data_IF_006492064727
#
_entry.id   IF_006492064727
#
_cell.length_a   1.000
_cell.length_b   1.000
_cell.length_c   1.000
_cell.angle_alpha   90.00
_cell.angle_beta   90.00
_cell.angle_gamma   90.00
#
_symmetry.space_group_name_H-M   'P 1'
#
loop_
_entity.id
_entity.type
_entity.pdbx_description
1 polymer ?
#
# COMPACT_ATOMS: atom_id res chain seq x y z
N UNK A 1 -9.94 5.94 -14.16
CA UNK A 1 -8.43 5.41 -13.34
C UNK A 1 -9.27 4.23 -12.50
N UNK A 2 -8.96 3.08 -12.70
CA UNK A 2 -9.67 1.88 -11.98
C UNK A 2 -8.45 1.42 -11.05
N UNK A 3 -8.16 1.04 -9.77
CA UNK A 3 -7.54 0.15 -9.11
C UNK A 3 -7.77 -1.38 -9.33
N UNK A 4 -6.50 -2.17 -9.97
CA UNK A 4 -6.39 -3.28 -10.10
C UNK A 4 -5.92 -4.15 -9.07
N UNK A 5 -4.99 -3.83 -8.31
CA UNK A 5 -4.41 -4.71 -7.10
C UNK A 5 -4.04 -3.30 -5.81
N UNK A 6 -4.22 -3.59 -4.71
CA UNK A 6 -3.92 -2.65 -3.88
C UNK A 6 -3.62 -3.66 -2.42
N UNK A 7 -2.63 -4.04 -2.04
CA UNK A 7 -2.08 -4.64 -0.82
C UNK A 7 -0.69 -4.65 -0.44
N UNK A 8 -0.33 -4.94 0.99
CA UNK A 8 1.22 -4.92 1.38
C UNK A 8 1.99 -6.35 0.79
N UNK A 9 2.89 -6.22 0.88
CA UNK A 9 3.82 -7.46 0.62
C UNK A 9 5.29 -7.29 1.32
N UNK A 10 5.32 -8.30 1.86
CA UNK A 10 6.79 -8.95 2.55
C UNK A 10 7.75 -8.19 1.90
N UNK A 11 8.19 -8.25 1.05
CA UNK A 11 9.20 -7.46 -0.04
C UNK A 11 8.78 -7.29 -1.10
N UNK A 12 9.24 -5.69 -2.29
CA UNK A 12 8.16 -5.78 -3.29
C UNK A 12 9.64 -4.55 -4.02
N UNK A 13 9.86 -4.74 -5.39
CA UNK A 13 10.32 -4.21 -5.87
C UNK A 13 9.81 -3.80 -7.38
N UNK A 14 9.88 -2.53 -7.77
CA UNK A 14 9.47 -2.34 -9.51
C UNK A 14 10.58 -2.83 -10.30
N UNK A 15 9.90 -3.57 -11.48
CA UNK A 15 10.82 -3.79 -12.19
C UNK A 15 10.98 -2.97 -13.77
N UNK A 16 11.82 -3.49 -14.18
CA UNK A 16 12.46 -2.51 -14.95
C UNK A 16 11.45 -2.60 -16.62
N UNK A 17 10.66 -2.25 -17.53
CA UNK A 17 10.07 -2.34 -18.20
C UNK A 17 8.09 -2.45 -17.82
N UNK A 18 7.97 -2.42 -16.83
CA UNK A 18 6.98 -2.50 -16.05
C UNK A 18 6.80 -3.85 -15.34
N UNK A 19 5.40 -3.55 -14.16
CA UNK A 19 5.06 -4.27 -13.09
C UNK A 19 6.13 -4.41 -11.94
N UNK A 20 6.01 -5.22 -11.56
CA UNK A 20 6.19 -5.27 -9.39
C UNK A 20 6.88 -6.29 -9.26
N UNK A 21 8.07 -7.23 -9.05
CA UNK A 21 8.34 -8.81 -8.13
C UNK A 21 8.04 -8.55 -6.90
N UNK A 22 6.97 -8.85 -6.20
CA UNK A 22 6.76 -9.26 -4.40
C UNK A 22 7.32 -10.48 -4.41
N UNK A 23 7.24 -10.66 -2.97
CA UNK A 23 7.64 -11.94 -1.68
C UNK A 23 6.53 -11.75 -1.25
N UNK A 24 5.45 -12.80 -0.66
CA UNK A 24 4.52 -12.85 0.33
C UNK A 24 3.72 -11.71 0.30
N UNK A 25 2.87 -11.39 -0.83
CA UNK A 25 2.18 -10.47 -1.35
C UNK A 25 0.61 -11.55 -1.64
N UNK A 26 -0.33 -11.59 -1.06
CA UNK A 26 -0.53 -10.39 -0.15
C UNK A 26 0.08 -10.71 1.45
N UNK A 27 0.34 -9.42 1.75
CA UNK A 27 1.05 -9.87 3.41
C UNK A 27 -0.47 -9.98 4.32
N UNK A 28 0.27 -11.12 5.09
CA UNK A 28 -1.59 -11.62 5.57
C UNK A 28 -1.17 -11.04 7.15
N UNK A 29 -0.33 -11.02 7.85
CA UNK A 29 0.31 -10.57 9.00
C UNK A 29 1.81 -9.75 9.07
N UNK A 30 1.54 -8.98 10.38
CA UNK A 30 3.02 -7.92 10.48
C UNK A 30 3.32 -8.65 11.88
N UNK A 31 4.73 -9.21 12.09
CA UNK A 31 5.05 -9.61 13.61
C UNK A 31 5.88 -8.32 13.70
N UNK A 32 5.93 -7.94 14.94
CA UNK A 32 6.82 -6.82 15.91
C UNK A 32 6.72 -7.63 17.38
N UNK A 33 8.11 -7.87 17.84
CA UNK A 33 9.30 -7.72 18.79
C UNK A 33 8.32 -7.05 20.01
N UNK A 34 8.57 -5.79 19.81
CA UNK A 34 8.02 -4.76 21.11
C UNK A 34 7.26 -3.76 20.59
N UNK A 35 6.10 -3.23 21.72
CA UNK A 35 4.99 -1.98 20.53
C UNK A 35 6.07 -0.68 22.00
N UNK A 36 5.81 -0.08 21.72
CA UNK A 36 5.53 0.81 20.41
C UNK A 36 6.56 0.48 19.47
N UNK A 37 6.77 0.41 18.22
CA UNK A 37 7.08 0.08 16.73
C UNK A 37 6.58 0.97 15.98
N UNK A 38 8.04 1.86 15.42
CA UNK A 38 7.90 1.80 13.63
C UNK A 38 8.39 1.03 12.69
N UNK A 39 7.28 0.81 12.07
CA UNK A 39 7.16 -0.21 10.68
C UNK A 39 7.35 0.63 9.51
N UNK A 40 7.91 -0.01 8.19
CA UNK A 40 8.01 0.10 7.36
C UNK A 40 6.93 -0.93 6.33
N UNK A 41 5.63 -0.63 5.55
CA UNK A 41 5.32 -1.46 4.70
C UNK A 41 5.34 -1.42 3.09
N UNK A 42 5.83 -2.47 2.80
CA UNK A 42 5.49 -2.34 1.05
C UNK A 42 4.62 -2.66 0.77
N UNK A 43 3.86 -1.60 0.03
CA UNK A 43 2.82 -1.60 -0.18
C UNK A 43 2.60 -1.71 -2.00
N UNK A 44 2.10 -2.47 -2.53
CA UNK A 44 1.82 -2.93 -4.25
C UNK A 44 0.46 -2.24 -4.63
N UNK A 45 0.58 -1.32 -5.34
CA UNK A 45 -0.91 -0.74 -6.14
C UNK A 45 -0.57 -1.06 -7.78
N UNK A 46 -1.69 -1.57 -8.53
CA UNK A 46 -1.70 -1.30 -9.46
C UNK A 46 -2.93 -0.75 -9.93
N UNK A 47 -2.51 -0.15 -10.92
CA UNK A 47 -3.83 0.96 -11.93
C UNK A 47 -3.49 1.25 -13.45
N UNK A 48 -5.13 1.15 -13.70
CA UNK A 48 -5.35 1.10 -15.37
C UNK A 48 -6.47 2.18 -15.38
N UNK A 49 -6.15 2.40 -16.78
CA UNK A 49 -6.80 4.12 -17.44
C UNK A 49 -7.02 3.31 -18.82
N UNK A 50 -7.98 4.42 -19.40
CA UNK A 50 -8.00 4.18 -20.80
C UNK A 50 -6.85 5.09 -21.42
N UNK A 51 -6.59 4.97 -22.33
CA UNK A 51 -5.25 5.78 -23.20
C UNK A 51 -6.21 6.82 -23.73
N UNK A 52 -5.66 7.43 -24.38
CA UNK A 52 -5.72 9.22 -24.68
C UNK A 52 -5.58 10.36 -24.50
N UNK A 53 -5.20 10.24 -23.10
CA UNK A 53 -4.33 11.75 -22.33
C UNK A 53 -3.36 11.25 -21.74
N UNK A 54 -2.27 11.99 -21.57
CA UNK A 54 -1.62 12.51 -20.27
C UNK A 54 -2.00 13.47 -19.48
N UNK A 55 -1.81 12.64 -18.19
CA UNK A 55 -2.28 13.53 -16.94
C UNK A 55 -1.13 13.39 -15.15
N UNK A 56 -1.50 14.27 -14.61
CA UNK A 56 -0.35 13.74 -13.37
C UNK A 56 -1.28 13.77 -12.07
N UNK A 57 -1.73 12.31 -11.76
CA UNK A 57 -2.33 11.80 -10.81
C UNK A 57 -1.84 11.69 -9.37
N UNK A 58 -2.22 12.22 -8.11
CA UNK A 58 -1.92 11.61 -7.17
C UNK A 58 -2.46 11.13 -6.22
N UNK A 59 -1.80 10.65 -5.06
CA UNK A 59 -2.95 9.44 -4.47
C UNK A 59 -2.13 9.58 -3.08
N UNK A 60 -2.72 9.37 -2.06
CA UNK A 60 -2.46 9.15 -0.95
C UNK A 60 -2.83 7.65 -0.74
N UNK A 61 -1.56 7.03 0.54
CA UNK A 61 -2.15 6.08 1.42
C UNK A 61 -1.82 6.12 2.82
N UNK A 62 -3.25 6.12 3.61
CA UNK A 62 -2.93 5.98 4.38
C UNK A 62 -3.43 4.87 6.03
N UNK A 63 -2.58 4.89 6.79
CA UNK A 63 -3.05 3.78 8.03
C UNK A 63 -3.51 4.57 9.02
N UNK A 64 -4.45 3.76 9.24
CA UNK A 64 -5.00 3.56 10.76
C UNK A 64 -5.22 2.82 11.84
N UNK A 65 -5.07 3.08 12.85
CA UNK A 65 -4.89 2.12 14.25
C UNK A 65 -6.74 1.84 14.78
N UNK A 66 -6.49 0.67 15.28
CA UNK A 66 -8.03 0.24 15.40
C UNK A 66 -8.95 0.78 15.83
N UNK A 67 -8.47 2.07 16.58
CA UNK A 67 -9.39 3.33 17.97
C UNK A 67 -9.15 4.11 16.69
N UNK A 68 -9.11 3.69 15.19
CA UNK A 68 -9.38 4.90 14.43
C UNK A 68 -8.46 5.77 13.89
N UNK A 69 -7.49 5.93 15.01
CA UNK A 69 -6.52 7.37 14.55
C UNK A 69 -5.50 6.95 13.33
N UNK A 70 -4.93 7.90 12.81
CA UNK A 70 -3.86 7.66 11.46
C UNK A 70 -2.83 7.88 12.17
N UNK A 71 -1.94 6.22 11.50
CA UNK A 71 -1.10 5.97 12.30
C UNK A 71 0.36 6.32 11.27
N UNK A 72 0.11 6.38 10.00
CA UNK A 72 0.96 6.78 9.05
C UNK A 72 -0.02 7.51 7.46
N UNK A 73 0.95 7.69 6.81
CA UNK A 73 0.34 8.44 5.47
C UNK A 73 1.71 8.63 4.32
N UNK A 74 0.99 8.61 3.51
CA UNK A 74 2.20 8.90 2.17
C UNK A 74 1.29 9.10 1.23
N UNK A 75 2.43 10.52 0.26
CA UNK A 75 1.73 10.46 -0.73
C UNK A 75 2.35 10.27 -2.08
N UNK A 76 1.82 9.77 -3.44
CA UNK A 76 2.54 9.36 -4.68
C UNK A 76 2.19 10.13 -5.25
N UNK A 77 2.75 10.96 -6.84
CA UNK A 77 2.04 11.03 -7.84
C UNK A 77 3.22 10.53 -9.31
N UNK A 78 2.78 10.51 -10.15
CA UNK A 78 3.32 9.90 -11.29
C UNK A 78 2.76 11.19 -12.74
N UNK A 79 3.73 11.25 -13.62
CA UNK A 79 2.98 11.78 -15.05
C UNK A 79 2.84 10.17 -15.92
N UNK A 80 1.57 10.41 -16.27
CA UNK A 80 1.01 8.91 -16.74
C UNK A 80 1.11 9.46 -17.69
N UNK A 81 2.18 8.98 -18.98
CA UNK A 81 2.33 9.17 -20.33
C UNK A 81 1.59 8.58 -21.15
N UNK A 82 0.86 8.63 -22.51
CA UNK A 82 -0.03 8.24 -23.72
C UNK A 82 0.80 8.01 -24.69
N UNK A 83 2.20 7.80 -24.68
CA UNK A 83 2.95 8.31 -26.23
C UNK A 83 3.82 6.21 -25.93
N UNK A 84 3.53 5.27 -27.04
CA UNK A 84 2.37 5.45 -28.09
C UNK A 84 1.30 5.69 -27.50
N UNK A 85 0.31 6.31 -27.96
CA UNK A 85 -1.55 5.66 -27.74
C UNK A 85 -1.70 4.35 -27.41
N UNK A 86 -2.10 3.77 -26.20
CA UNK A 86 -2.55 2.77 -26.05
C UNK A 86 -3.82 2.68 -25.63
N UNK A 87 -4.88 1.38 -25.93
CA UNK A 87 -6.53 1.34 -25.55
C UNK A 87 -6.50 1.54 -24.32
N UNK A 88 -5.29 0.87 -23.25
CA UNK A 88 -5.66 0.73 -22.11
C UNK A 88 -4.34 0.79 -21.55
N UNK A 89 -3.60 1.54 -20.38
CA UNK A 89 -2.58 1.83 -19.56
C UNK A 89 -2.33 1.38 -18.24
N UNK A 90 -1.29 0.65 -17.74
CA UNK A 90 -1.21 0.52 -16.34
C UNK A 90 -0.35 1.22 -16.12
N UNK A 91 -0.35 1.53 -14.92
CA UNK A 91 1.26 1.70 -13.83
C UNK A 91 0.86 0.89 -12.52
N UNK A 92 2.49 0.50 -12.42
CA UNK A 92 2.24 -0.56 -10.78
C UNK A 92 3.37 0.15 -10.01
N UNK A 93 3.26 0.41 -8.77
CA UNK A 93 4.22 1.13 -7.52
C UNK A 93 4.10 0.02 -6.70
N UNK A 94 5.58 0.04 -6.46
CA UNK A 94 5.68 -0.25 -4.89
C UNK A 94 6.47 1.35 -4.05
N UNK A 95 5.33 1.36 -2.71
CA UNK A 95 5.49 2.17 -2.07
C UNK A 95 5.27 1.66 -0.94
N UNK A 96 6.65 2.64 -0.16
CA UNK A 96 7.20 2.14 1.48
C UNK A 96 6.38 2.98 2.41
N UNK A 97 5.18 2.34 3.31
CA UNK A 97 4.07 3.34 4.06
C UNK A 97 4.97 2.97 5.70
N UNK A 98 5.66 4.18 6.08
CA UNK A 98 5.77 3.94 7.59
C UNK A 98 4.70 4.14 8.28
N UNK A 99 4.27 3.57 9.18
CA UNK A 99 3.45 3.22 10.31
C UNK A 99 3.83 3.29 11.58
N UNK A 100 3.02 3.82 12.66
CA UNK A 100 3.53 3.86 13.76
C UNK A 100 2.64 3.14 14.84
N UNK A 101 3.13 2.04 15.51
CA UNK A 101 1.85 0.87 15.72
C UNK A 101 2.51 0.63 17.25
N UNK A 102 0.98 0.64 18.29
CA UNK A 102 1.02 0.98 19.71
C UNK A 102 0.85 -0.25 20.49
N UNK A 103 0.14 -1.25 19.76
CA UNK A 103 -0.24 -2.65 20.23
C UNK A 103 -0.59 -3.12 19.06
N UNK A 104 -0.73 -4.69 19.46
CA UNK A 104 -1.44 -5.11 18.30
C UNK A 104 -2.65 -5.39 17.94
N UNK A 105 -3.43 -5.29 16.87
CA UNK A 105 -4.93 -5.24 16.18
C UNK A 105 -4.56 -4.91 15.22
N UNK A 106 -6.08 -5.15 14.35
CA UNK A 106 -6.17 -4.45 13.18
C UNK A 106 -6.35 -3.42 12.57
N UNK A 107 -4.92 -3.21 11.84
CA UNK A 107 -5.00 -2.14 11.14
C UNK A 107 -5.10 -1.85 9.82
N UNK A 108 -6.20 -0.76 9.45
CA UNK A 108 -6.30 -0.34 8.08
C UNK A 108 -5.96 0.20 7.06
N UNK A 109 -5.14 -0.08 6.36
CA UNK A 109 -4.27 0.66 5.16
C UNK A 109 -5.63 1.05 3.99
N UNK A 110 -5.45 2.17 3.63
CA UNK A 110 -6.64 2.80 2.39
C UNK A 110 -5.81 3.57 1.43
N UNK A 111 -6.23 3.56 0.34
CA UNK A 111 -5.61 4.39 -0.69
C UNK A 111 -6.69 5.48 -1.27
N UNK A 112 -6.55 6.54 -1.25
CA UNK A 112 -7.91 7.85 -1.12
C UNK A 112 -6.58 8.84 -2.04
N UNK A 113 -7.90 9.48 -2.85
CA UNK A 113 -7.69 10.68 -3.86
C UNK A 113 -7.44 11.80 -3.22
N UNK A 114 -7.34 12.02 -1.81
CA UNK A 114 -7.23 13.24 -1.21
C UNK A 114 -7.15 12.67 0.55
N UNK A 115 -6.29 13.27 1.38
CA UNK A 115 -6.42 13.31 2.37
C UNK A 115 -7.49 13.88 2.88
N UNK A 116 -8.50 14.53 2.51
CA UNK A 116 -9.94 14.81 3.22
C UNK A 116 -11.14 14.02 3.01
N UNK A 117 -10.70 12.93 2.37
CA UNK A 117 -11.72 11.86 1.99
C UNK A 117 -12.18 10.93 2.83
N UNK A 118 -13.06 11.30 3.64
CA UNK A 118 -13.72 10.20 4.47
C UNK A 118 -13.36 8.88 4.24
N UNK A 119 -14.12 8.20 2.93
CA UNK A 119 -14.27 6.68 3.41
C UNK A 119 -13.44 6.71 1.82
N UNK A 120 -12.91 5.36 1.76
CA UNK A 120 -12.86 4.97 0.40
C UNK A 120 -12.57 3.39 0.58
N UNK A 121 -13.03 2.60 -0.97
CA UNK A 121 -13.54 1.50 -1.14
C UNK A 121 -12.54 0.23 -1.08
N UNK A 122 -11.25 0.83 -0.86
CA UNK A 122 -10.00 0.25 -1.55
C UNK A 122 -9.22 0.16 0.21
N UNK A 123 -9.55 -0.91 0.87
CA UNK A 123 -9.04 -0.92 2.88
C UNK A 123 -8.65 -2.05 2.87
N UNK A 124 -7.21 -2.48 3.35
CA UNK A 124 -6.66 -3.80 3.24
C UNK A 124 -7.01 -3.87 5.14
N UNK A 125 -7.28 -4.72 5.51
CA UNK A 125 -6.76 -5.51 7.01
C UNK A 125 -6.03 -5.93 7.08
N UNK A 126 -4.70 -5.40 7.97
CA UNK A 126 -3.72 -5.31 8.02
C UNK A 126 -3.36 -6.00 9.48
N UNK A 127 -3.36 -7.51 10.01
CA UNK A 127 -3.08 -7.69 11.12
C UNK A 127 -1.79 -7.53 11.90
N UNK A 128 -1.11 -6.67 13.27
CA UNK A 128 -0.31 -6.05 13.49
C UNK A 128 -0.22 -7.29 15.12
N UNK A 129 1.03 -7.97 15.14
CA UNK A 129 1.01 -9.13 16.13
C UNK A 129 2.08 -9.42 16.78
N UNK A 130 2.34 -9.23 18.20
CA UNK A 130 3.46 -9.50 18.98
C UNK A 130 4.46 -10.78 18.43
N UNK A 131 5.66 -10.83 18.42
CA UNK A 131 6.33 -11.78 18.35
C UNK A 131 6.18 -12.80 18.93
N UNK A 132 6.28 -13.92 19.09
CA UNK A 132 6.06 -15.10 19.88
C UNK A 132 7.26 -16.31 19.50
N UNK A 133 8.41 -16.08 20.53
CA UNK A 133 9.63 -17.02 20.22
C UNK A 133 9.15 -18.29 20.14
N UNK A 134 8.21 -19.37 20.58
CA UNK A 134 7.72 -20.06 21.12
C UNK A 134 7.17 -20.80 19.22
N UNK A 135 6.59 -20.04 18.60
CA UNK A 135 6.00 -20.41 17.47
C UNK A 135 6.96 -19.63 15.96
N UNK A 136 7.93 -19.01 16.55
CA UNK A 136 9.04 -18.22 15.39
C UNK A 136 10.14 -19.48 15.69
N UNK A 137 9.82 -20.43 16.64
CA UNK A 137 10.91 -21.79 16.15
C UNK A 137 10.22 -23.14 15.58
N UNK A 138 9.16 -22.85 15.30
CA UNK A 138 8.41 -24.07 14.52
C UNK A 138 8.59 -23.86 13.09
#
# INVERSE_FOLDING_TARGET
>A
MRVVAFAPALSAAEQNGGGVNAKGFPMTSCFVDNFPAQITVPMVIALCALGGADYDPVKYIVATSPEGERVGSLEFSWHWHDNPPTPVKFRVFTQYLPMRVSAAGVYSIGLYDSLHQADTEYLYPLPVLKTNPLLANR
#
